data_IF_630484907431
#
_entry.id   IF_630484907431
#
_cell.length_a   1.000
_cell.length_b   1.000
_cell.length_c   1.000
_cell.angle_alpha   90.00
_cell.angle_beta   90.00
_cell.angle_gamma   90.00
#
_symmetry.space_group_name_H-M   'P 1'
#
loop_
_entity.id
_entity.type
_entity.pdbx_description
1 polymer ?
#
# COMPACT_ATOMS: atom_id res chain seq x y z
N UNK A 1 26.03 33.12 54.64
CA UNK A 1 25.49 31.78 53.95
C UNK A 1 27.26 30.89 53.82
N UNK A 2 27.21 30.03 54.23
CA UNK A 2 28.59 29.01 53.87
C UNK A 2 27.67 27.96 53.38
N UNK A 3 28.37 27.78 52.20
CA UNK A 3 27.83 26.31 51.68
C UNK A 3 29.36 25.24 51.21
N UNK A 4 28.84 24.10 52.22
CA UNK A 4 29.67 22.76 52.09
C UNK A 4 29.38 21.93 51.20
N UNK A 5 30.06 20.28 51.45
CA UNK A 5 29.56 19.10 50.96
C UNK A 5 28.50 18.36 51.41
N UNK A 6 28.55 18.48 52.66
CA UNK A 6 27.97 18.29 53.35
C UNK A 6 26.07 18.89 53.84
N UNK A 7 26.13 20.42 53.52
CA UNK A 7 24.67 21.49 53.86
C UNK A 7 25.12 22.73 53.84
N UNK A 8 24.49 23.45 53.81
CA UNK A 8 24.25 25.03 54.38
C UNK A 8 24.36 25.68 55.18
N UNK A 9 24.61 26.62 55.75
CA UNK A 9 24.26 26.82 56.89
C UNK A 9 24.38 29.00 56.62
N UNK A 10 23.53 29.25 57.45
CA UNK A 10 23.77 30.38 58.16
C UNK A 10 24.24 31.30 59.02
N UNK A 11 25.74 32.21 59.15
CA UNK A 11 26.34 32.43 60.25
C UNK A 11 25.70 33.96 60.54
N UNK A 12 25.57 34.52 61.69
CA UNK A 12 25.64 35.68 62.33
C UNK A 12 27.04 36.77 61.46
N UNK A 13 26.91 37.87 60.85
CA UNK A 13 27.79 38.60 60.84
C UNK A 13 28.76 38.94 61.22
N UNK A 14 28.24 39.14 62.58
CA UNK A 14 28.85 40.02 63.76
C UNK A 14 29.40 39.03 64.74
N UNK A 15 28.67 38.14 65.20
CA UNK A 15 29.14 37.26 66.37
C UNK A 15 29.48 36.03 65.89
N UNK A 16 29.44 35.43 64.60
CA UNK A 16 30.28 35.02 63.78
C UNK A 16 29.81 33.67 64.63
N UNK A 17 28.36 33.35 65.02
CA UNK A 17 27.61 32.56 65.68
C UNK A 17 26.72 31.41 64.43
N UNK A 18 27.08 30.01 64.40
CA UNK A 18 25.82 29.52 63.26
C UNK A 18 24.53 29.23 63.79
N UNK A 19 23.72 30.19 62.89
CA UNK A 19 21.99 30.39 62.84
C UNK A 19 21.75 29.36 62.33
N UNK A 20 21.67 28.56 61.53
CA UNK A 20 21.20 27.67 61.01
C UNK A 20 21.77 26.95 60.31
N UNK A 21 21.84 25.29 60.27
CA UNK A 21 22.59 24.49 59.35
C UNK A 21 21.34 23.33 59.01
N UNK A 22 21.49 23.14 57.58
CA UNK A 22 20.50 22.62 56.70
C UNK A 22 21.83 21.29 56.18
N UNK A 23 21.52 20.14 56.82
CA UNK A 23 21.68 19.51 56.05
C UNK A 23 21.19 18.80 54.46
N UNK A 24 22.58 18.27 54.09
CA UNK A 24 22.16 18.00 52.37
C UNK A 24 21.25 16.31 52.51
N UNK A 25 19.91 16.53 52.25
CA UNK A 25 19.38 15.04 52.26
C UNK A 25 19.51 14.51 51.04
N UNK A 26 18.55 13.33 51.24
CA UNK A 26 18.73 12.42 49.29
C UNK A 26 17.88 13.38 48.30
N UNK A 27 16.64 13.93 48.85
CA UNK A 27 16.30 15.04 48.12
C UNK A 27 17.46 16.31 46.93
N UNK A 28 17.94 16.72 47.81
CA UNK A 28 18.74 17.71 47.20
C UNK A 28 19.78 16.92 46.95
N UNK A 29 20.25 16.15 46.58
CA UNK A 29 21.33 15.08 46.17
C UNK A 29 20.86 14.90 45.00
N UNK A 30 19.40 14.44 44.72
CA UNK A 30 18.79 13.81 43.44
C UNK A 30 18.67 15.32 42.78
N UNK A 31 18.62 16.48 43.34
CA UNK A 31 18.25 17.29 42.52
C UNK A 31 19.79 18.10 41.81
N UNK A 32 20.42 18.22 42.74
CA UNK A 32 22.11 18.28 42.17
C UNK A 32 22.13 17.51 40.90
N UNK A 33 21.76 16.46 41.42
CA UNK A 33 22.18 15.57 39.99
C UNK A 33 21.81 15.06 38.96
N UNK A 34 20.13 15.79 39.39
CA UNK A 34 19.63 15.89 38.10
C UNK A 34 19.66 17.32 37.67
N UNK A 35 20.12 18.53 38.53
CA UNK A 35 20.48 19.36 37.16
C UNK A 35 21.79 19.64 36.58
N UNK A 36 22.88 18.30 36.96
CA UNK A 36 24.18 18.67 36.59
C UNK A 36 24.33 17.94 35.27
N UNK A 37 23.29 16.83 35.63
CA UNK A 37 22.78 15.92 33.74
C UNK A 37 22.11 17.12 32.96
N UNK A 38 21.06 18.09 33.67
CA UNK A 38 20.16 18.24 32.67
C UNK A 38 20.85 19.72 32.13
N UNK A 39 21.91 20.11 32.68
CA UNK A 39 22.39 22.13 33.04
C UNK A 39 23.61 21.54 31.74
N UNK A 40 24.57 20.27 31.43
CA UNK A 40 25.45 20.19 30.86
C UNK A 40 26.58 20.77 31.74
N UNK A 41 26.77 20.99 32.72
CA UNK A 41 27.91 21.08 33.55
C UNK A 41 29.31 19.89 34.15
N UNK A 42 28.28 18.60 33.60
CA UNK A 42 29.41 17.34 33.67
C UNK A 42 30.33 17.56 33.26
N UNK A 43 30.78 18.11 31.79
CA UNK A 43 31.61 17.91 30.64
C UNK A 43 31.21 18.95 29.62
N UNK A 44 32.12 19.31 28.97
CA UNK A 44 31.97 20.21 27.71
C UNK A 44 31.46 19.50 26.38
N UNK A 45 31.81 17.82 26.78
CA UNK A 45 31.37 16.47 25.98
C UNK A 45 29.45 16.57 26.30
N UNK A 46 29.29 16.60 26.89
CA UNK A 46 27.90 16.42 27.78
C UNK A 46 27.09 17.58 27.10
N UNK A 47 27.78 18.37 27.41
CA UNK A 47 26.95 19.69 26.89
C UNK A 47 26.92 19.76 25.32
N UNK A 48 27.64 19.51 24.55
CA UNK A 48 27.45 19.17 23.30
C UNK A 48 26.40 18.01 22.91
N UNK A 49 26.15 16.83 23.56
CA UNK A 49 25.30 16.02 23.32
C UNK A 49 24.10 16.69 23.44
N UNK A 50 23.67 17.45 24.70
CA UNK A 50 22.51 18.01 24.73
C UNK A 50 22.18 19.30 24.15
N UNK A 51 23.12 19.70 23.49
CA UNK A 51 22.60 20.51 22.74
C UNK A 51 22.44 19.91 21.44
N UNK A 52 22.95 18.85 21.00
CA UNK A 52 22.68 18.11 19.47
C UNK A 52 21.12 17.32 20.05
N UNK A 53 21.06 16.69 21.21
CA UNK A 53 19.31 16.27 21.63
C UNK A 53 18.81 17.37 21.43
N UNK A 54 18.74 18.35 21.63
CA UNK A 54 17.74 20.13 21.67
C UNK A 54 17.53 20.38 20.02
N UNK A 55 18.79 20.41 19.53
CA UNK A 55 18.77 20.82 17.97
C UNK A 55 17.60 18.95 17.56
N UNK A 56 17.90 18.01 17.76
CA UNK A 56 17.13 16.74 17.17
C UNK A 56 15.46 17.09 17.51
N UNK A 57 15.60 17.07 18.75
CA UNK A 57 13.64 17.25 19.42
C UNK A 57 13.31 18.58 18.29
N UNK A 58 13.62 19.60 17.79
CA UNK A 58 13.22 20.74 17.34
C UNK A 58 13.13 20.36 15.57
N UNK A 59 13.93 19.35 15.31
CA UNK A 59 13.49 18.97 13.91
C UNK A 59 12.59 18.02 13.78
N UNK A 60 13.08 16.89 14.97
CA UNK A 60 11.85 16.07 14.96
C UNK A 60 10.01 16.78 15.25
N UNK A 61 10.24 17.55 15.85
CA UNK A 61 9.05 18.37 15.95
C UNK A 61 8.10 19.27 14.97
N UNK A 62 9.24 19.91 14.26
CA UNK A 62 8.99 20.32 13.43
C UNK A 62 8.69 18.98 12.30
N UNK A 63 9.43 18.05 11.77
CA UNK A 63 9.33 17.20 10.99
C UNK A 63 7.83 16.42 11.25
N UNK A 64 7.26 16.17 12.31
CA UNK A 64 6.52 15.39 13.04
C UNK A 64 5.03 16.10 12.73
N UNK A 65 5.40 17.72 12.71
CA UNK A 65 3.88 18.70 12.86
C UNK A 65 3.90 18.89 11.38
N UNK A 66 5.00 18.71 10.35
CA UNK A 66 5.16 18.63 8.75
C UNK A 66 4.14 17.50 8.83
N UNK A 67 4.87 16.26 8.98
CA UNK A 67 3.76 15.40 8.74
C UNK A 67 2.53 15.11 8.80
N UNK A 68 1.93 15.08 10.67
CA UNK A 68 0.69 15.32 11.27
C UNK A 68 0.00 16.55 10.29
N UNK A 69 0.14 17.77 9.49
CA UNK A 69 -0.26 18.40 9.17
C UNK A 69 -0.50 18.27 7.59
N UNK A 70 0.32 17.23 6.61
CA UNK A 70 0.01 17.04 5.63
C UNK A 70 -1.32 15.78 5.96
N UNK A 71 -0.67 14.74 6.45
CA UNK A 71 -1.87 13.52 6.99
C UNK A 71 -3.10 14.46 7.55
N UNK A 72 -3.47 15.68 7.93
CA UNK A 72 -4.66 16.18 8.51
C UNK A 72 -5.04 16.86 6.89
N UNK A 73 -4.15 17.21 5.91
CA UNK A 73 -5.18 17.81 4.69
C UNK A 73 -5.56 16.65 3.87
N UNK A 74 -4.64 15.61 3.83
CA UNK A 74 -5.07 14.17 3.31
C UNK A 74 -6.28 13.72 3.69
N UNK A 75 -6.63 13.84 4.76
CA UNK A 75 -7.60 13.65 6.05
C UNK A 75 -9.14 14.75 5.55
N UNK A 76 -8.73 15.71 5.15
CA UNK A 76 -9.82 16.20 4.67
C UNK A 76 -10.39 16.35 3.61
N UNK A 77 -9.19 16.28 2.75
CA UNK A 77 -9.61 15.67 1.27
C UNK A 77 -10.11 14.46 1.19
N UNK A 78 -9.85 13.41 1.88
CA UNK A 78 -10.44 11.90 1.79
C UNK A 78 -11.72 11.99 3.10
N UNK A 79 -11.84 13.06 3.38
CA UNK A 79 -13.49 13.49 3.67
C UNK A 79 -14.27 13.24 2.72
N UNK A 80 -15.06 12.19 2.42
CA UNK A 80 -15.82 11.93 1.15
C UNK A 80 -15.84 13.05 0.17
N UNK A 81 -15.15 12.74 -1.33
CA UNK A 81 -15.06 13.39 -2.73
C UNK A 81 -16.63 13.48 -2.81
N UNK A 82 -16.97 15.18 -2.81
CA UNK A 82 -18.52 14.99 -3.06
C UNK A 82 -18.58 14.46 -4.13
N UNK A 83 -19.55 13.39 -3.97
CA UNK A 83 -20.44 12.65 -4.54
C UNK A 83 -21.41 13.15 -4.99
N UNK A 84 -21.14 14.27 -5.36
CA UNK A 84 -22.04 15.35 -5.68
C UNK A 84 -23.19 15.74 -6.62
N UNK A 85 -23.42 14.74 -7.76
CA UNK A 85 -24.37 14.97 -8.79
C UNK A 85 -24.86 14.25 -8.83
N UNK A 86 -24.79 12.97 -8.31
CA UNK A 86 -26.45 12.08 -8.31
C UNK A 86 -26.48 10.74 -7.18
N UNK A 87 -25.92 11.13 -6.14
CA UNK A 87 -26.07 10.88 -5.01
C UNK A 87 -28.11 10.61 -4.44
N UNK A 88 -28.39 9.77 -4.53
CA UNK A 88 -29.90 9.97 -4.32
C UNK A 88 -30.05 9.39 -2.98
N UNK A 89 -31.16 10.08 -1.94
CA UNK A 89 -31.66 10.34 -0.94
C UNK A 89 -31.33 8.76 -0.43
N UNK A 90 -30.69 8.68 0.69
CA UNK A 90 -30.71 7.15 1.58
C UNK A 90 -31.76 6.58 1.14
N UNK A 91 -32.56 7.27 1.90
CA UNK A 91 -34.41 6.64 2.26
C UNK A 91 -35.22 5.98 1.26
N UNK A 92 -34.88 7.24 -0.44
CA UNK A 92 -35.35 6.45 -1.33
C UNK A 92 -34.07 5.52 -2.44
N UNK A 93 -32.95 5.55 -2.55
CA UNK A 93 -31.92 4.00 -3.03
C UNK A 93 -32.10 2.90 -2.62
N UNK A 94 -32.49 2.06 -3.77
CA UNK A 94 -32.54 1.02 -3.91
C UNK A 94 -30.83 0.09 -3.34
N UNK A 95 -29.71 1.31 -3.79
CA UNK A 95 -28.19 0.41 -3.81
C UNK A 95 -27.58 1.16 -2.77
N UNK A 96 -27.41 0.59 -2.08
CA UNK A 96 -26.22 1.16 -0.81
C UNK A 96 -25.20 1.02 -1.29
N UNK A 97 -24.24 1.69 -1.13
CA UNK A 97 -22.88 1.81 -1.31
C UNK A 97 -21.74 2.25 -0.08
N UNK A 98 -21.26 1.47 0.85
CA UNK A 98 -20.43 2.22 1.80
C UNK A 98 -18.98 1.90 1.54
N UNK A 99 -18.42 2.78 1.77
CA UNK A 99 -17.37 3.32 2.42
C UNK A 99 -16.13 3.06 3.30
N UNK A 100 -15.50 2.36 3.26
CA UNK A 100 -14.44 2.35 4.20
C UNK A 100 -12.95 2.34 3.77
N UNK A 101 -12.22 3.64 4.07
CA UNK A 101 -10.80 4.01 3.37
C UNK A 101 -10.46 4.82 4.75
N UNK A 102 -8.91 4.33 5.23
CA UNK A 102 -7.98 5.21 5.86
C UNK A 102 -7.85 6.43 4.93
N UNK A 103 -7.02 6.16 3.50
CA UNK A 103 -6.39 7.30 3.10
C UNK A 103 -7.07 7.85 1.94
N UNK A 104 -8.88 7.99 1.56
CA UNK A 104 -9.55 8.31 0.89
C UNK A 104 -9.27 7.55 -0.56
N UNK A 105 -8.43 6.73 -1.11
CA UNK A 105 -8.43 5.96 -2.07
C UNK A 105 -9.30 5.09 -2.52
N UNK A 106 -10.59 4.35 -1.53
CA UNK A 106 -11.58 3.38 -1.83
C UNK A 106 -12.63 4.30 -2.36
N UNK A 107 -12.34 5.72 -2.50
CA UNK A 107 -13.46 6.17 -2.76
C UNK A 107 -13.21 6.70 -4.37
N UNK A 108 -12.53 6.48 -4.90
CA UNK A 108 -12.30 6.45 -6.42
C UNK A 108 -13.18 5.24 -7.15
N UNK A 109 -12.95 3.87 -6.24
CA UNK A 109 -13.74 2.95 -6.66
C UNK A 109 -15.29 2.84 -6.14
N UNK A 110 -15.69 3.32 -5.70
CA UNK A 110 -17.01 3.47 -4.77
C UNK A 110 -17.68 4.47 -5.94
N UNK A 111 -16.79 5.32 -6.59
CA UNK A 111 -17.53 6.18 -6.82
C UNK A 111 -17.84 6.03 -8.72
N UNK A 112 -16.74 4.83 -9.20
CA UNK A 112 -16.57 4.62 -10.61
C UNK A 112 -17.65 3.52 -10.44
N UNK A 113 -18.13 2.56 -9.11
CA UNK A 113 -18.92 1.58 -9.23
C UNK A 113 -20.61 2.29 -8.81
N UNK A 114 -20.67 3.66 -8.21
CA UNK A 114 -21.72 4.61 -8.11
C UNK A 114 -22.50 4.88 -9.66
N UNK A 115 -21.42 5.51 -10.40
CA UNK A 115 -21.37 6.21 -11.86
C UNK A 115 -21.61 4.91 -12.88
N UNK A 116 -21.48 3.81 -12.54
CA UNK A 116 -21.57 2.75 -13.51
C UNK A 116 -23.64 1.92 -13.11
N UNK A 117 -23.56 1.54 -11.57
CA UNK A 117 -24.65 1.56 -11.67
C UNK A 117 -25.80 2.66 -11.89
N UNK A 118 -25.68 4.11 -11.49
CA UNK A 118 -26.28 5.00 -11.57
C UNK A 118 -27.31 5.14 -13.06
N UNK A 119 -25.95 4.99 -14.11
CA UNK A 119 -25.99 4.82 -15.42
C UNK A 119 -26.87 3.91 -16.06
N UNK A 120 -27.04 2.39 -15.06
CA UNK A 120 -28.58 1.65 -15.66
C UNK A 120 -29.51 1.57 -15.21
N UNK A 121 -29.73 3.27 -14.37
CA UNK A 121 -30.78 3.39 -13.75
C UNK A 121 -31.25 3.33 -12.33
N UNK A 122 -30.11 2.53 -11.54
CA UNK A 122 -30.74 2.34 -10.16
C UNK A 122 -30.24 3.91 -9.67
N UNK A 123 -30.91 3.47 -8.11
CA UNK A 123 -30.86 4.72 -7.55
C UNK A 123 -29.58 4.47 -6.46
N UNK A 124 -29.12 5.19 -6.62
CA UNK A 124 -27.48 4.33 -5.55
C UNK A 124 -26.98 5.85 -4.92
N UNK A 125 -27.00 5.10 -3.63
CA UNK A 125 -26.87 6.31 -2.72
C UNK A 125 -25.41 5.55 -1.87
N UNK A 126 -24.35 6.57 -1.82
CA UNK A 126 -22.81 6.16 -1.26
C UNK A 126 -22.48 6.76 -0.09
N UNK A 127 -21.99 6.07 1.05
CA UNK A 127 -21.55 7.04 2.75
C UNK A 127 -20.63 6.24 3.01
N UNK A 128 -19.94 6.70 3.70
CA UNK A 128 -18.68 6.25 4.65
C UNK A 128 -19.47 4.99 5.62
N UNK A 129 -18.35 4.27 5.86
CA UNK A 129 -19.17 2.44 6.54
C UNK A 129 -19.78 2.99 8.36
N UNK A 130 -19.20 3.99 8.75
CA UNK A 130 -19.46 4.61 9.86
C UNK A 130 -20.89 5.21 9.95
N UNK A 131 -22.04 5.53 8.59
CA UNK A 131 -22.92 5.69 9.01
C UNK A 131 -24.05 4.24 8.39
N UNK A 132 -23.52 3.03 8.46
CA UNK A 132 -23.89 1.94 8.39
C UNK A 132 -25.38 1.84 8.67
N UNK A 133 -26.28 2.05 7.48
CA UNK A 133 -27.96 1.87 7.75
C UNK A 133 -29.02 1.58 6.51
N UNK A 134 -29.79 0.51 6.35
CA UNK A 134 -30.43 0.16 5.39
C UNK A 134 -32.31 1.36 5.39
N UNK A 135 -32.89 1.65 4.74
CA UNK A 135 -34.19 1.76 4.54
C UNK A 135 -35.29 0.93 3.80
N UNK A 136 -36.72 1.26 4.25
CA UNK A 136 -37.39 0.42 3.03
C UNK A 136 -37.27 0.09 1.78
N UNK A 137 -36.72 0.99 1.20
CA UNK A 137 -36.49 0.57 -0.14
C UNK A 137 -35.04 0.35 -0.71
N UNK A 138 -34.67 -0.02 0.42
CA UNK A 138 -33.15 -0.79 0.29
C UNK A 138 -33.26 -1.82 -0.27
N UNK A 139 -32.94 -2.34 -1.50
CA UNK A 139 -32.96 -3.97 -2.35
C UNK A 139 -31.20 -4.42 -2.19
N UNK A 140 -30.71 -3.69 -1.97
CA UNK A 140 -28.95 -4.30 -1.89
C UNK A 140 -27.98 -3.74 -1.11
N UNK A 141 -27.17 -3.86 -0.80
CA UNK A 141 -26.00 -3.51 -0.15
C UNK A 141 -24.21 -3.48 -1.08
N UNK A 142 -23.34 -2.98 -1.00
CA UNK A 142 -22.21 -3.17 -1.19
C UNK A 142 -21.40 -2.26 -0.63
N UNK A 143 -20.28 -3.09 0.07
CA UNK A 143 -19.27 -2.38 0.89
C UNK A 143 -17.77 -2.76 0.55
N UNK A 144 -17.16 -1.54 0.40
CA UNK A 144 -15.85 -1.21 0.03
C UNK A 144 -15.15 -1.11 1.46
N UNK A 145 -14.17 -2.24 1.54
CA UNK A 145 -13.48 -2.11 3.03
C UNK A 145 -11.95 -2.36 2.67
N UNK A 146 -11.46 -1.03 2.63
CA UNK A 146 -10.24 -1.04 2.57
C UNK A 146 -9.56 -1.62 3.99
N UNK A 147 -8.04 -2.09 4.50
CA UNK A 147 -7.88 -2.81 5.17
C UNK A 147 -6.40 -2.07 5.68
N UNK A 148 -6.37 -1.59 6.81
CA UNK A 148 -5.27 -0.86 7.34
C UNK A 148 -4.04 -1.37 8.65
N UNK A 149 -3.20 -1.05 8.30
CA UNK A 149 -1.85 -1.66 9.31
C UNK A 149 -1.84 -3.76 8.65
N UNK A 150 -2.16 -4.08 10.10
CA UNK A 150 -1.89 -5.58 9.48
C UNK A 150 -3.09 -6.25 9.58
N UNK A 151 -3.93 -5.84 9.36
CA UNK A 151 -5.51 -6.41 8.91
C UNK A 151 -6.86 -5.61 9.63
N UNK A 152 -6.41 -4.87 10.40
CA UNK A 152 -7.33 -3.69 11.00
C UNK A 152 -8.44 -2.80 9.84
N UNK A 153 -9.35 -2.40 11.15
CA UNK A 153 -10.35 -1.38 10.23
C UNK A 153 -9.94 -0.10 10.25
N UNK A 154 -10.45 0.35 9.13
CA UNK A 154 -9.85 2.29 9.07
C UNK A 154 -10.18 2.78 9.98
N UNK A 155 -9.72 3.85 10.99
CA UNK A 155 -10.43 4.48 12.17
C UNK A 155 -11.79 4.86 12.61
N UNK A 156 -12.00 5.36 10.89
CA UNK A 156 -13.44 5.71 11.66
C UNK A 156 -14.47 4.51 11.11
N UNK A 157 -14.11 3.59 10.96
CA UNK A 157 -14.94 1.95 10.63
C UNK A 157 -14.54 1.25 11.95
N UNK A 158 -13.89 1.35 12.85
CA UNK A 158 -13.81 0.75 13.95
C UNK A 158 -14.48 -0.03 14.99
N UNK A 159 -16.01 0.65 14.75
CA UNK A 159 -16.81 0.69 16.00
C UNK A 159 -18.11 0.20 15.18
N UNK A 160 -17.63 0.11 13.86
CA UNK A 160 -18.87 -0.74 12.78
C UNK A 160 -19.51 -2.08 13.23
N UNK A 161 -18.11 -2.97 13.42
CA UNK A 161 -18.12 -4.29 13.58
C UNK A 161 -18.61 -4.71 14.92
N UNK A 162 -18.26 -4.08 15.86
CA UNK A 162 -18.81 -3.73 17.30
C UNK A 162 -20.34 -3.66 16.95
N UNK A 163 -21.03 -2.41 16.77
CA UNK A 163 -21.99 -2.26 16.48
C UNK A 163 -22.99 -2.85 16.23
N UNK A 164 -22.28 -3.64 14.45
CA UNK A 164 -23.33 -4.75 13.93
C UNK A 164 -23.30 -5.81 14.67
N UNK A 165 -22.13 -6.44 15.36
CA UNK A 165 -22.81 -7.72 16.25
C UNK A 165 -23.22 -6.67 17.54
N UNK A 166 -23.55 -6.32 18.21
CA UNK A 166 -24.71 -5.82 19.05
C UNK A 166 -25.76 -5.52 18.50
N UNK A 167 -26.23 -5.14 17.82
CA UNK A 167 -27.17 -4.94 16.37
C UNK A 167 -27.68 -6.38 15.55
N UNK A 168 -28.12 -7.18 16.73
CA UNK A 168 -28.86 -8.43 16.13
C UNK A 168 -30.19 -8.11 15.70
N UNK A 169 -30.57 -8.15 14.49
CA UNK A 169 -32.26 -8.15 14.26
C UNK A 169 -32.76 -9.03 14.74
N UNK A 170 -33.80 -9.27 14.99
CA UNK A 170 -35.20 -10.05 15.18
C UNK A 170 -35.38 -10.91 14.26
N UNK A 171 -35.14 -10.17 12.70
CA UNK A 171 -35.63 -11.32 11.95
C UNK A 171 -34.31 -11.19 10.91
N UNK A 172 -33.55 -12.57 10.52
CA UNK A 172 -32.32 -12.11 9.52
C UNK A 172 -33.32 -11.12 8.30
N UNK A 173 -32.13 -9.77 8.03
CA UNK A 173 -32.33 -9.11 7.12
C UNK A 173 -32.79 -9.96 5.32
N UNK A 174 -33.47 -9.82 4.48
CA UNK A 174 -33.72 -10.35 3.16
C UNK A 174 -33.10 -9.46 2.48
N UNK A 175 -32.15 -8.20 2.44
CA UNK A 175 -31.40 -7.49 1.97
C UNK A 175 -30.16 -8.27 1.64
N UNK A 176 -29.50 -8.55 0.20
CA UNK A 176 -28.53 -9.04 -0.31
C UNK A 176 -27.26 -8.01 -0.07
N UNK A 177 -26.56 -8.63 0.47
CA UNK A 177 -24.70 -7.82 0.87
C UNK A 177 -23.79 -8.23 -0.73
N UNK A 178 -22.66 -7.83 -0.70
CA UNK A 178 -21.62 -8.39 -1.81
C UNK A 178 -20.41 -7.27 -0.55
N UNK A 179 -19.39 -7.86 -0.75
CA UNK A 179 -18.19 -7.45 0.07
C UNK A 179 -16.79 -7.11 -0.90
N UNK A 180 -16.53 -6.09 -1.13
CA UNK A 180 -15.01 -5.55 -1.65
C UNK A 180 -14.19 -5.34 -0.74
N UNK A 181 -13.13 -6.46 -0.26
CA UNK A 181 -11.73 -6.14 0.56
C UNK A 181 -10.82 -5.52 -0.63
N UNK A 182 -10.24 -4.31 0.07
CA UNK A 182 -8.82 -3.66 -0.32
C UNK A 182 -7.93 -4.07 0.60
N UNK A 183 -6.79 -4.31 0.34
CA UNK A 183 -5.90 -5.09 0.99
C UNK A 183 -3.88 -5.38 0.16
N UNK A 184 -2.94 -5.21 0.91
CA UNK A 184 -1.99 -5.97 0.47
C UNK A 184 -1.74 -7.24 1.21
N UNK A 185 -1.27 -8.29 0.57
CA UNK A 185 -1.23 -9.53 0.50
C UNK A 185 0.49 -9.78 1.44
N UNK A 186 1.59 -8.87 1.57
CA UNK A 186 2.46 -8.57 2.02
C UNK A 186 1.94 -8.25 3.35
N UNK A 187 0.80 -8.10 4.36
CA UNK A 187 0.63 -8.15 5.67
C UNK A 187 -0.01 -9.54 5.98
N UNK A 188 0.29 -10.20 6.96
CA UNK A 188 -0.64 -11.27 7.96
C UNK A 188 -1.99 -11.96 7.75
N UNK A 189 -2.39 -10.48 7.40
CA UNK A 189 -4.20 -10.76 7.36
C UNK A 189 -4.89 -10.16 6.33
N UNK A 190 -4.41 -10.33 4.90
CA UNK A 190 -4.64 -9.78 3.74
C UNK A 190 -6.40 -9.30 3.57
N UNK A 191 -7.03 -8.15 3.38
CA UNK A 191 -8.50 -7.78 3.88
C UNK A 191 -8.89 -8.43 4.70
N UNK A 192 -8.54 -8.44 6.13
CA UNK A 192 -8.83 -9.06 7.33
C UNK A 192 -10.10 -8.10 8.41
N UNK A 193 -10.21 -7.18 7.78
CA UNK A 193 -11.52 -5.87 8.08
C UNK A 193 -12.90 -6.38 7.09
N UNK A 194 -12.55 -6.89 5.58
CA UNK A 194 -13.61 -6.81 4.95
C UNK A 194 -14.44 -8.52 5.62
N UNK A 195 -13.05 -9.59 5.56
CA UNK A 195 -13.08 -10.36 5.81
C UNK A 195 -14.08 -10.84 7.59
N UNK A 196 -13.96 -10.17 8.34
CA UNK A 196 -14.73 -10.05 9.53
C UNK A 196 -16.10 -9.61 9.43
N UNK A 197 -16.11 -8.69 8.42
CA UNK A 197 -17.69 -8.03 7.71
C UNK A 197 -18.22 -8.85 7.30
N UNK A 198 -17.85 -9.90 6.16
CA UNK A 198 -18.54 -10.78 5.60
C UNK A 198 -18.33 -12.33 6.84
N UNK A 199 -17.97 -12.36 7.69
CA UNK A 199 -18.26 -13.21 8.55
C UNK A 199 -19.32 -12.68 9.60
N UNK A 200 -19.57 -11.27 9.73
CA UNK A 200 -20.34 -10.76 10.66
C UNK A 200 -21.51 -10.85 10.36
N UNK A 201 -21.73 -10.37 8.66
CA UNK A 201 -23.35 -10.72 8.39
C UNK A 201 -23.68 -12.12 7.67
N UNK A 202 -22.53 -12.76 7.27
CA UNK A 202 -22.69 -14.52 7.44
C UNK A 202 -23.31 -14.76 8.76
N UNK A 203 -23.05 -14.35 10.10
CA UNK A 203 -22.88 -15.21 11.22
C UNK A 203 -24.77 -14.23 11.52
N UNK A 204 -25.07 -13.24 10.97
CA UNK A 204 -26.73 -12.72 11.24
C UNK A 204 -27.72 -12.78 9.87
N UNK A 205 -27.04 -13.68 9.47
CA UNK A 205 -28.12 -14.38 8.76
C UNK A 205 -28.42 -13.41 7.16
N UNK A 206 -27.53 -12.63 7.36
CA UNK A 206 -27.50 -12.02 5.72
C UNK A 206 -27.27 -12.07 4.51
N UNK A 207 -28.21 -12.07 3.21
CA UNK A 207 -27.81 -12.96 1.92
C UNK A 207 -26.66 -12.56 1.43
N UNK A 208 -26.26 -13.25 0.69
CA UNK A 208 -24.59 -13.19 -0.37
C UNK A 208 -25.42 -12.98 -1.43
N UNK A 209 -24.91 -11.57 -1.75
CA UNK A 209 -25.14 -10.83 -3.55
C UNK A 209 -23.70 -11.50 -3.91
N UNK A 210 -22.67 -11.36 -3.71
CA UNK A 210 -21.52 -12.50 -4.27
C UNK A 210 -20.71 -13.01 -2.71
N UNK A 211 -20.41 -13.65 -2.80
CA UNK A 211 -18.79 -14.09 -2.26
C UNK A 211 -18.00 -13.02 -1.85
N UNK A 212 -17.59 -12.93 -0.77
CA UNK A 212 -16.52 -11.72 -0.73
C UNK A 212 -15.37 -11.79 -1.55
N UNK A 213 -14.63 -10.62 -1.73
CA UNK A 213 -13.54 -10.98 -2.69
C UNK A 213 -12.40 -9.67 -2.57
N UNK A 214 -11.43 -10.34 -2.08
CA UNK A 214 -10.06 -9.52 -1.97
C UNK A 214 -9.37 -8.63 -3.12
N UNK A 215 -8.97 -7.04 -3.14
CA UNK A 215 -8.46 -6.75 -3.99
C UNK A 215 -6.78 -6.45 -3.44
N UNK A 216 -5.61 -6.85 -3.90
CA UNK A 216 -4.82 -6.95 -3.55
C UNK A 216 -4.16 -5.13 -4.35
N UNK A 217 -3.42 -4.74 -3.51
CA UNK A 217 -2.81 -3.22 -3.64
C UNK A 217 -4.01 -2.67 -5.41
N UNK A 218 -5.26 -2.70 -4.70
CA UNK A 218 -5.74 -1.83 -5.29
C UNK A 218 -5.87 -1.92 -7.06
N UNK A 219 -6.40 -3.01 -7.17
CA UNK A 219 -5.38 -3.72 -8.77
C UNK A 219 -7.01 -3.09 -9.87
N UNK A 220 -6.71 -2.45 -10.58
CA UNK A 220 -7.83 -1.84 -11.34
C UNK A 220 -8.48 -3.51 -12.18
N UNK A 221 -7.88 -4.10 -12.52
CA UNK A 221 -8.00 -5.48 -13.70
C UNK A 221 -8.86 -6.43 -12.67
N UNK A 222 -8.37 -6.62 -11.17
CA UNK A 222 -9.57 -7.15 -9.92
C UNK A 222 -10.52 -6.25 -10.40
N UNK A 223 -11.02 -5.36 -10.11
CA UNK A 223 -11.76 -4.20 -9.72
C UNK A 223 -12.51 -4.57 -10.94
N UNK A 224 -12.47 -4.36 -12.43
CA UNK A 224 -12.84 -4.78 -13.57
C UNK A 224 -13.31 -6.12 -13.50
N UNK A 225 -12.93 -6.82 -13.16
CA UNK A 225 -13.10 -7.81 -12.87
C UNK A 225 -14.28 -8.47 -12.00
N UNK A 226 -14.39 -8.14 -10.90
CA UNK A 226 -14.99 -7.94 -10.18
C UNK A 226 -16.54 -7.17 -10.18
N UNK A 227 -16.60 -6.36 -11.31
CA UNK A 227 -17.93 -5.69 -11.75
C UNK A 227 -18.61 -6.29 -12.81
N UNK A 228 -17.91 -7.35 -13.47
CA UNK A 228 -18.47 -7.56 -14.02
C UNK A 228 -19.06 -9.02 -13.82
N UNK A 229 -18.62 -9.33 -12.87
CA UNK A 229 -19.10 -10.57 -11.85
C UNK A 229 -20.80 -10.14 -11.01
N UNK A 230 -20.46 -8.83 -10.29
CA UNK A 230 -21.73 -8.26 -9.82
C UNK A 230 -22.53 -8.11 -10.92
N UNK A 231 -22.29 -7.06 -12.04
CA UNK A 231 -23.39 -7.04 -13.24
C UNK A 231 -23.93 -8.17 -13.76
N UNK A 232 -23.80 -8.96 -13.72
CA UNK A 232 -24.15 -10.71 -13.46
C UNK A 232 -24.99 -10.96 -12.24
N UNK A 233 -24.35 -10.98 -11.48
CA UNK A 233 -25.16 -11.25 -9.97
C UNK A 233 -26.60 -10.12 -10.07
N UNK A 234 -27.05 -9.14 -10.88
CA UNK A 234 -27.73 -7.77 -10.54
C UNK A 234 -28.59 -8.16 -12.12
N UNK A 235 -28.08 -9.32 -12.86
CA UNK A 235 -29.29 -9.34 -13.93
C UNK A 235 -28.43 -8.32 -14.94
N UNK A 236 -27.91 -6.97 -15.04
CA UNK A 236 -27.28 -6.31 -15.59
C UNK A 236 -27.13 -6.48 -17.36
N UNK A 237 -27.28 -6.31 -18.36
CA UNK A 237 -26.88 -6.96 -19.66
C UNK A 237 -26.73 -5.43 -20.22
N UNK A 238 -25.85 -5.17 -21.29
CA UNK A 238 -24.65 -5.68 -20.99
C UNK A 238 -23.97 -5.46 -19.57
N UNK A 239 -22.76 -6.85 -18.88
CA UNK A 239 -22.17 -6.83 -17.97
C UNK A 239 -21.89 -5.23 -17.25
N UNK A 240 -21.53 -5.19 -16.11
CA UNK A 240 -21.06 -3.85 -15.56
C UNK A 240 -19.75 -3.86 -16.03
N UNK A 241 -19.42 -2.50 -16.95
CA UNK A 241 -18.31 -2.32 -16.87
C UNK A 241 -17.56 -1.17 -16.21
N UNK A 242 -16.18 -1.67 -15.18
CA UNK A 242 -15.49 -0.49 -14.44
C UNK A 242 -14.42 -0.24 -14.83
N UNK A 243 -14.17 1.21 -15.17
CA UNK A 243 -13.14 1.68 -15.59
C UNK A 243 -12.37 2.72 -14.71
N UNK A 244 -12.07 1.85 -13.13
CA UNK A 244 -11.35 3.14 -12.58
C UNK A 244 -9.93 2.75 -12.40
N UNK A 245 -8.92 3.33 -12.46
CA UNK A 245 -7.63 3.10 -12.41
C UNK A 245 -7.00 4.00 -10.82
N UNK A 246 -6.49 3.65 -9.90
CA UNK A 246 -5.80 4.88 -9.07
C UNK A 246 -4.95 5.84 -9.53
N UNK A 247 -4.63 6.81 -8.68
CA UNK A 247 -3.40 8.03 -9.37
C UNK A 247 -2.58 7.08 -9.66
N UNK A 248 -1.77 6.96 -10.46
CA UNK A 248 -0.39 6.19 -10.76
C UNK A 248 0.57 7.04 -10.28
N UNK A 249 1.82 6.54 -10.21
CA UNK A 249 3.55 7.40 -9.95
C UNK A 249 3.45 8.02 -11.62
N UNK A 250 3.94 9.18 -11.35
CA UNK A 250 4.60 9.78 -12.85
C UNK A 250 5.77 8.67 -13.89
N UNK A 251 4.42 9.03 -14.36
CA UNK A 251 5.61 8.00 -15.75
C UNK A 251 6.85 8.57 -15.94
N UNK A 252 8.01 7.79 -16.45
CA UNK A 252 8.86 8.94 -16.97
C UNK A 252 8.82 7.43 -18.63
N UNK A 253 9.66 8.17 -19.54
CA UNK A 253 10.20 7.59 -20.80
C UNK A 253 11.35 6.79 -20.79
N UNK A 254 11.23 5.65 -21.27
CA UNK A 254 12.48 4.58 -21.20
C UNK A 254 12.43 4.13 -22.53
N UNK A 255 13.42 3.86 -23.20
CA UNK A 255 14.03 3.69 -24.56
C UNK A 255 14.50 2.49 -24.41
N UNK A 256 13.82 1.33 -25.50
CA UNK A 256 14.34 0.21 -25.28
C UNK A 256 15.54 -0.20 -26.05
N UNK A 257 16.63 -0.15 -25.41
CA UNK A 257 18.14 -0.51 -25.79
C UNK A 257 18.58 -1.72 -26.46
N UNK A 258 18.01 -2.84 -25.84
CA UNK A 258 18.74 -4.20 -26.67
C UNK A 258 16.93 -4.83 -26.66
N UNK A 259 16.67 -5.92 -27.22
CA UNK A 259 15.82 -6.97 -27.57
C UNK A 259 16.50 -8.14 -28.21
N UNK A 260 15.89 -9.01 -27.34
CA UNK A 260 16.53 -10.97 -27.39
C UNK A 260 15.07 -11.60 -27.50
N UNK A 261 14.48 -11.79 -28.63
CA UNK A 261 13.61 -12.56 -28.46
C UNK A 261 14.15 -14.17 -28.74
N UNK A 262 13.25 -14.91 -28.44
CA UNK A 262 12.60 -16.58 -28.04
C UNK A 262 11.58 -16.71 -28.60
N UNK A 263 11.67 -17.16 -30.13
CA UNK A 263 10.81 -17.87 -30.98
C UNK A 263 10.26 -19.63 -30.50
N UNK A 264 9.09 -19.66 -30.30
CA UNK A 264 8.62 -21.02 -29.59
C UNK A 264 7.83 -21.33 -31.14
N UNK A 265 7.80 -22.91 -31.44
CA UNK A 265 6.72 -23.46 -32.60
C UNK A 265 5.55 -23.86 -31.61
N UNK A 266 5.33 -24.11 -30.56
CA UNK A 266 4.25 -24.88 -30.10
C UNK A 266 3.75 -23.96 -28.63
N UNK A 267 4.14 -22.74 -29.08
CA UNK A 267 3.55 -21.67 -27.78
C UNK A 267 3.92 -20.51 -28.45
N UNK A 268 3.38 -19.20 -27.80
CA UNK A 268 3.25 -18.27 -27.72
C UNK A 268 4.59 -17.45 -27.23
N UNK A 269 5.53 -16.79 -28.31
CA UNK A 269 6.99 -16.28 -28.36
C UNK A 269 6.93 -15.71 -26.96
N UNK A 270 8.26 -15.75 -27.13
CA UNK A 270 8.86 -14.51 -25.64
C UNK A 270 9.79 -13.43 -26.10
N UNK A 271 9.65 -12.56 -25.93
CA UNK A 271 10.74 -11.13 -25.79
C UNK A 271 11.71 -10.73 -24.56
N UNK A 272 13.08 -10.92 -24.09
CA UNK A 272 13.75 -10.29 -23.28
C UNK A 272 13.97 -8.64 -23.33
N UNK A 273 13.51 -7.51 -22.69
CA UNK A 273 13.71 -6.53 -23.23
C UNK A 273 14.72 -5.51 -22.15
N UNK A 274 15.29 -4.77 -22.47
CA UNK A 274 16.24 -3.91 -22.17
C UNK A 274 16.00 -2.49 -22.07
N UNK A 275 15.55 -1.97 -20.93
CA UNK A 275 14.77 -0.75 -20.76
C UNK A 275 15.73 0.55 -20.25
N UNK A 276 16.45 1.54 -20.88
CA UNK A 276 16.81 2.35 -20.00
C UNK A 276 16.41 3.59 -19.98
N UNK A 277 16.35 4.07 -18.78
CA UNK A 277 15.54 5.78 -18.49
C UNK A 277 16.03 6.72 -19.38
N UNK A 278 15.16 7.61 -20.12
CA UNK A 278 15.61 8.32 -21.55
C UNK A 278 16.20 9.73 -20.75
N UNK A 279 17.56 10.08 -21.03
CA UNK A 279 18.27 11.40 -20.31
C UNK A 279 17.51 12.30 -20.04
N UNK A 280 16.36 12.72 -20.82
CA UNK A 280 15.25 13.52 -20.84
C UNK A 280 14.12 13.26 -19.58
N UNK A 281 14.67 12.07 -18.53
CA UNK A 281 13.48 11.89 -17.80
C UNK A 281 14.30 12.32 -16.39
N UNK A 282 13.51 11.86 -15.11
CA UNK A 282 13.92 11.89 -13.83
C UNK A 282 15.14 11.02 -14.08
N UNK A 283 15.93 10.78 -13.16
CA UNK A 283 16.57 9.91 -12.44
C UNK A 283 15.46 8.43 -11.88
N UNK A 284 16.10 7.11 -12.45
CA UNK A 284 15.92 6.19 -12.16
C UNK A 284 15.18 5.95 -10.93
N UNK A 285 14.15 5.65 -9.98
CA UNK A 285 14.09 5.49 -8.81
C UNK A 285 14.84 4.16 -8.65
N UNK A 286 15.86 3.89 -7.36
CA UNK A 286 16.57 2.49 -6.99
C UNK A 286 15.45 1.57 -7.21
N UNK A 287 16.14 0.38 -8.14
CA UNK A 287 15.04 -0.50 -8.39
C UNK A 287 16.31 -2.01 -7.69
N UNK A 288 15.44 -3.06 -7.60
CA UNK A 288 16.00 -4.20 -7.38
C UNK A 288 15.29 -5.37 -8.31
N UNK A 289 15.97 -6.47 -8.53
CA UNK A 289 15.35 -7.53 -9.28
C UNK A 289 13.98 -7.98 -8.00
N UNK A 290 12.92 -8.57 -8.31
CA UNK A 290 11.51 -8.88 -8.55
C UNK A 290 11.00 -7.72 -8.40
N UNK A 291 11.37 -6.24 -7.84
CA UNK A 291 10.33 -4.92 -8.46
C UNK A 291 9.95 -5.40 -9.80
N UNK A 292 8.89 -4.70 -9.85
CA UNK A 292 7.75 -4.47 -10.84
C UNK A 292 7.91 -3.15 -11.61
N UNK A 293 8.15 -3.00 -13.09
CA UNK A 293 7.96 -2.18 -14.11
C UNK A 293 6.56 -2.21 -14.51
N UNK A 294 6.18 -1.00 -14.10
CA UNK A 294 4.71 -0.22 -14.69
C UNK A 294 4.12 0.13 -15.99
N UNK A 295 3.82 -0.51 -16.91
CA UNK A 295 4.18 -0.07 -18.35
C UNK A 295 2.35 0.97 -18.72
N UNK A 296 2.75 1.49 -19.29
CA UNK A 296 1.51 2.54 -19.59
C UNK A 296 1.00 2.13 -20.93
N UNK A 297 0.41 1.41 -21.91
CA UNK A 297 0.26 1.13 -23.33
C UNK A 297 0.15 2.50 -23.85
N UNK A 298 0.03 2.80 -25.18
CA UNK A 298 -0.74 3.88 -25.90
C UNK A 298 -2.09 3.67 -25.95
N UNK A 299 -3.12 4.63 -25.43
CA UNK A 299 -4.53 4.92 -25.46
C UNK A 299 -4.84 3.53 -24.45
N UNK A 300 -4.00 3.41 -23.42
CA UNK A 300 -4.98 2.77 -22.50
C UNK A 300 -4.50 3.59 -21.21
N UNK A 301 -5.45 3.68 -19.98
CA UNK A 301 -5.17 3.51 -18.63
C UNK A 301 -4.73 3.16 -17.74
N UNK A 302 -4.97 1.80 -17.65
CA UNK A 302 -4.62 0.47 -16.56
C UNK A 302 -2.70 0.39 -17.09
N UNK A 303 -2.24 0.38 -16.14
CA UNK A 303 -1.07 -0.31 -16.43
C UNK A 303 -1.11 -1.73 -16.35
N UNK A 304 -0.02 -2.07 -16.79
CA UNK A 304 0.28 -3.87 -16.61
C UNK A 304 2.00 -3.85 -16.06
N UNK A 305 2.12 -4.59 -15.11
CA UNK A 305 2.92 -4.86 -14.23
C UNK A 305 4.20 -5.99 -14.53
N UNK A 306 5.14 -6.00 -15.20
CA UNK A 306 5.95 -7.11 -15.27
C UNK A 306 7.04 -6.81 -14.24
N UNK A 307 8.04 -8.37 -13.96
CA UNK A 307 8.84 -8.24 -12.77
C UNK A 307 10.32 -7.95 -13.69
N UNK A 308 10.72 -7.30 -12.45
CA UNK A 308 11.92 -6.97 -13.09
C UNK A 308 13.68 -7.99 -13.12
N UNK A 309 13.88 -8.64 -14.01
CA UNK A 309 15.37 -9.21 -14.03
C UNK A 309 16.32 -8.51 -13.61
N UNK A 310 16.22 -7.24 -13.23
CA UNK A 310 17.74 -6.75 -12.87
C UNK A 310 17.19 -5.94 -12.21
N UNK A 311 18.44 -5.15 -11.29
CA UNK A 311 18.92 -3.95 -10.43
C UNK A 311 19.17 -2.64 -10.86
N UNK A 312 19.22 -1.53 -10.48
CA UNK A 312 19.71 -0.55 -10.66
C UNK A 312 21.10 -0.52 -11.13
N UNK A 313 22.11 -1.32 -10.60
CA UNK A 313 23.30 -1.97 -10.88
C UNK A 313 23.76 -2.29 -11.93
N UNK A 314 22.68 -2.76 -13.02
CA UNK A 314 22.64 -3.23 -14.42
C UNK A 314 22.33 -2.30 -15.12
N UNK A 315 21.94 -1.11 -14.97
CA UNK A 315 22.57 0.03 -16.02
C UNK A 315 20.79 -0.38 -16.98
N UNK A 316 19.50 -1.34 -16.94
CA UNK A 316 19.02 -1.34 -17.75
C UNK A 316 17.90 -2.27 -16.68
N UNK A 317 16.49 -1.81 -16.99
CA UNK A 317 15.99 -2.24 -16.01
C UNK A 317 15.57 -3.58 -17.47
N UNK A 318 15.36 -5.12 -17.09
CA UNK A 318 14.92 -5.80 -17.67
C UNK A 318 13.58 -6.95 -18.06
N UNK A 319 12.79 -6.68 -18.32
CA UNK A 319 11.35 -7.79 -18.07
C UNK A 319 11.67 -9.14 -19.31
N UNK A 320 10.88 -10.11 -19.51
CA UNK A 320 10.73 -11.29 -19.86
C UNK A 320 9.09 -10.89 -19.94
N UNK A 321 8.77 -10.97 -21.46
CA UNK A 321 7.22 -10.93 -21.72
C UNK A 321 6.81 -11.79 -22.72
N UNK A 322 5.79 -12.51 -22.41
CA UNK A 322 5.10 -13.63 -23.55
C UNK A 322 4.21 -12.75 -24.25
N UNK A 323 4.20 -13.10 -25.75
CA UNK A 323 2.91 -12.91 -26.26
C UNK A 323 1.84 -13.36 -25.60
N UNK A 324 0.65 -12.96 -25.34
CA UNK A 324 -0.81 -13.32 -25.46
C UNK A 324 -1.37 -12.78 -26.51
N UNK A 325 -2.20 -14.23 -26.39
CA UNK A 325 -3.63 -13.93 -27.70
C UNK A 325 -4.16 -12.88 -27.38
N UNK A 326 -4.88 -11.74 -27.83
CA UNK A 326 -5.60 -10.72 -27.61
C UNK A 326 -4.56 -9.57 -26.78
N UNK A 327 -3.80 -9.79 -25.93
CA UNK A 327 -3.10 -8.85 -24.88
C UNK A 327 -2.18 -7.90 -25.36
N UNK A 328 -2.87 -6.87 -25.29
CA UNK A 328 -3.17 -5.36 -25.74
C UNK A 328 -1.30 -4.95 -25.35
N UNK A 329 -1.14 -4.76 -24.03
CA UNK A 329 0.38 -4.48 -23.76
C UNK A 329 1.56 -5.78 -24.23
N UNK A 330 0.97 -6.70 -24.05
CA UNK A 330 2.49 -7.84 -24.60
C UNK A 330 2.31 -7.78 -26.49
N UNK A 331 1.21 -7.65 -27.02
CA UNK A 331 1.76 -7.49 -28.18
C UNK A 331 2.20 -6.04 -28.71
N UNK A 332 1.74 -4.37 -27.77
CA UNK A 332 2.32 -3.65 -28.15
C UNK A 332 4.09 -3.69 -27.65
N UNK A 333 4.43 -4.83 -26.54
CA UNK A 333 5.97 -4.94 -26.04
C UNK A 333 6.60 -5.69 -27.38
N UNK A 334 6.25 -6.36 -27.85
CA UNK A 334 6.43 -7.58 -29.06
C UNK A 334 6.87 -6.85 -30.42
N UNK A 335 5.88 -5.47 -30.45
CA UNK A 335 6.18 -4.89 -31.41
C UNK A 335 6.81 -3.67 -31.38
N UNK A 336 7.72 -3.79 -30.12
CA UNK A 336 8.89 -2.20 -29.95
C UNK A 336 9.92 -2.71 -30.51
N UNK A 337 10.82 -1.64 -31.11
CA UNK A 337 12.03 -1.96 -31.59
C UNK A 337 12.98 -1.21 -31.24
N UNK A 338 13.96 -1.53 -31.01
CA UNK A 338 15.28 -0.53 -30.91
C UNK A 338 15.42 0.55 -30.82
N UNK A 339 15.69 1.54 -29.78
CA UNK A 339 15.54 3.29 -29.83
C UNK A 339 14.09 4.04 -29.67
N UNK A 340 12.91 2.77 -29.48
CA UNK A 340 11.90 3.33 -29.48
C UNK A 340 11.40 3.63 -27.59
N UNK A 341 10.32 4.69 -27.69
CA UNK A 341 10.37 4.61 -26.38
C UNK A 341 8.79 4.36 -25.92
N UNK A 342 8.56 4.02 -24.07
CA UNK A 342 7.25 3.90 -23.63
C UNK A 342 7.40 4.52 -22.58
N UNK A 343 6.31 4.67 -22.05
CA UNK A 343 5.98 4.55 -21.02
C UNK A 343 5.83 4.03 -19.52
N UNK A 344 6.62 4.35 -18.66
CA UNK A 344 6.86 3.50 -17.34
C UNK A 344 7.22 3.82 -15.87
N UNK A 345 6.88 3.47 -14.81
CA UNK A 345 6.98 3.64 -13.93
C UNK A 345 7.78 2.18 -12.82
N UNK A 346 8.91 2.47 -11.93
CA UNK A 346 9.39 1.22 -11.39
C UNK A 346 8.20 1.37 -9.71
N UNK A 347 7.95 0.49 -9.82
CA UNK A 347 7.49 -0.01 -8.37
C UNK A 347 7.71 -1.19 -7.70
N UNK A 348 8.22 -0.47 -6.40
CA UNK A 348 8.56 -1.88 -5.24
C UNK A 348 7.73 -2.72 -4.66
N UNK A 349 8.14 -3.86 -5.05
CA UNK A 349 7.70 -5.67 -4.28
C UNK A 349 8.42 -6.04 -3.11
N UNK A 350 8.71 -5.15 -2.03
CA UNK A 350 8.96 -5.86 -0.68
C UNK A 350 8.76 -7.27 -0.58
N UNK A 351 7.33 -7.93 -1.11
CA UNK A 351 6.85 -9.52 -0.55
C UNK A 351 8.00 -10.00 -1.23
N UNK A 352 8.88 -9.74 -2.61
CA UNK A 352 9.43 -10.41 -3.74
C UNK A 352 10.79 -10.22 -3.39
N UNK A 353 11.18 -10.32 -2.07
CA UNK A 353 12.73 -10.22 -1.26
C UNK A 353 12.87 -11.44 -1.08
N UNK A 354 14.68 -11.54 -0.82
CA UNK A 354 15.37 -12.91 -0.29
C UNK A 354 14.58 -12.77 1.25
N UNK A 355 14.80 -14.43 2.23
CA UNK A 355 14.50 -14.15 3.51
C UNK A 355 15.99 -13.14 3.94
N UNK A 356 15.77 -12.77 5.43
CA UNK A 356 17.26 -12.42 5.70
C UNK A 356 17.92 -13.02 6.08
N UNK A 357 19.50 -13.14 6.23
CA UNK A 357 20.57 -14.17 6.39
C UNK A 357 21.31 -14.82 5.12
N UNK A 358 22.16 -15.37 5.62
CA UNK A 358 23.13 -16.33 4.39
C UNK A 358 23.08 -17.64 3.93
N UNK A 359 21.30 -18.08 4.61
CA UNK A 359 21.51 -19.38 4.66
C UNK A 359 20.96 -19.70 2.62
N UNK A 360 21.10 -21.05 2.24
CA UNK A 360 21.18 -21.34 1.05
C UNK A 360 19.77 -21.02 0.08
N UNK A 361 19.14 -20.59 -0.75
CA UNK A 361 17.91 -20.97 -0.89
C UNK A 361 17.45 -21.32 -2.35
N UNK A 362 16.95 -21.88 -2.43
CA UNK A 362 15.72 -22.77 -3.71
C UNK A 362 14.75 -22.25 -4.14
N UNK A 363 15.26 -21.35 -5.78
CA UNK A 363 14.50 -20.67 -6.09
C UNK A 363 13.82 -21.81 -7.45
N UNK A 364 11.85 -21.70 -7.96
CA UNK A 364 11.73 -22.47 -8.60
C UNK A 364 11.04 -21.86 -9.28
N UNK A 365 10.96 -21.84 -11.21
CA UNK A 365 10.04 -20.90 -11.69
C UNK A 365 9.96 -21.41 -13.08
N UNK A 366 9.41 -20.81 -13.88
CA UNK A 366 8.82 -21.66 -15.24
C UNK A 366 7.99 -20.52 -15.96
N UNK A 367 8.86 -20.73 -17.13
CA UNK A 367 8.74 -19.73 -18.62
C UNK A 367 9.09 -18.07 -18.08
N UNK A 368 8.28 -17.22 -18.40
CA UNK A 368 9.12 -15.81 -18.15
C UNK A 368 8.99 -15.49 -16.50
N UNK A 369 8.27 -16.56 -15.66
CA UNK A 369 8.46 -16.11 -13.93
C UNK A 369 9.27 -16.22 -13.54
N UNK A 370 10.73 -16.84 -14.35
CA UNK A 370 12.36 -16.88 -14.04
C UNK A 370 12.23 -15.61 -14.25
N UNK A 371 12.43 -14.61 -14.82
CA UNK A 371 13.18 -13.10 -15.09
C UNK A 371 13.40 -12.40 -13.16
N UNK A 372 12.25 -12.70 -12.30
CA UNK A 372 12.27 -11.83 -11.18
C UNK A 372 13.41 -12.86 -10.48
N UNK A 373 13.61 -14.20 -10.43
CA UNK A 373 14.44 -14.89 -9.52
C UNK A 373 16.43 -14.71 -10.49
N UNK A 374 16.10 -14.13 -11.35
CA UNK A 374 17.48 -13.98 -12.13
C UNK A 374 18.04 -12.83 -11.36
N UNK A 375 16.99 -11.64 -11.25
CA UNK A 375 17.23 -10.33 -10.74
C UNK A 375 17.97 -10.48 -9.41
N UNK A 376 17.19 -11.88 -8.39
CA UNK A 376 17.96 -11.90 -6.89
C UNK A 376 19.05 -12.44 -7.40
N UNK A 377 19.17 -13.14 -8.02
CA UNK A 377 20.58 -14.15 -8.28
C UNK A 377 21.65 -13.12 -8.37
N UNK A 378 21.40 -12.14 -9.27
CA UNK A 378 22.27 -11.08 -9.93
C UNK A 378 22.62 -10.36 -8.72
N UNK A 379 21.61 -10.20 -8.04
CA UNK A 379 21.78 -8.76 -6.85
C UNK A 379 22.70 -9.13 -5.67
N UNK A 380 22.53 -10.43 -5.32
CA UNK A 380 22.84 -11.68 -4.33
C UNK A 380 24.21 -12.52 -4.86
N UNK A 381 25.47 -12.46 -5.47
CA UNK A 381 25.62 -13.25 -6.08
C UNK A 381 26.97 -14.20 -5.15
N UNK A 382 27.06 -13.48 -4.06
CA UNK A 382 27.47 -14.21 -3.10
C UNK A 382 27.09 -14.97 -1.87
N UNK A 383 25.26 -15.21 -2.52
CA UNK A 383 24.64 -16.23 -1.85
C UNK A 383 24.40 -17.29 -2.15
N UNK A 384 24.66 -18.37 -1.58
CA UNK A 384 24.50 -19.75 -2.10
C UNK A 384 22.82 -20.15 -2.97
N UNK A 385 22.77 -20.16 -4.31
CA UNK A 385 21.25 -20.38 -4.42
C UNK A 385 20.81 -21.36 -5.52
N UNK A 386 20.14 -22.05 -5.65
CA UNK A 386 19.91 -23.32 -6.77
C UNK A 386 18.49 -23.00 -7.50
N UNK A 387 18.54 -22.59 -8.82
CA UNK A 387 17.95 -22.05 -9.24
C UNK A 387 17.03 -23.82 -10.51
N UNK A 388 15.54 -23.84 -9.75
CA UNK A 388 14.75 -24.69 -11.31
C UNK A 388 14.23 -24.12 -11.98
N UNK A 389 14.59 -24.10 -13.27
CA UNK A 389 13.72 -23.23 -14.26
C UNK A 389 12.86 -24.44 -15.06
N UNK A 390 11.89 -24.48 -15.19
CA UNK A 390 10.58 -24.76 -15.40
C UNK A 390 10.81 -24.49 -17.48
N UNK A 391 11.38 -25.36 -18.50
CA UNK A 391 10.52 -25.19 -19.64
C UNK A 391 10.03 -26.50 -20.52
N UNK A 392 9.60 -25.84 -21.57
CA UNK A 392 8.70 -26.56 -22.15
C UNK A 392 9.22 -27.00 -23.57
N UNK A 393 9.97 -26.34 -23.85
CA UNK A 393 11.26 -26.67 -25.10
C UNK A 393 12.87 -25.94 -24.28
N UNK A 394 13.37 -27.03 -23.55
CA UNK A 394 14.84 -25.86 -22.89
C UNK A 394 15.46 -25.43 -24.33
N UNK A 395 15.52 -25.82 -25.35
CA UNK A 395 16.06 -25.18 -26.57
C UNK A 395 15.63 -23.77 -27.27
N UNK A 396 14.74 -23.26 -27.02
CA UNK A 396 13.61 -22.52 -27.11
C UNK A 396 13.16 -21.24 -26.13
N UNK A 397 12.67 -21.54 -25.32
CA UNK A 397 11.96 -21.25 -24.10
C UNK A 397 13.03 -21.20 -22.52
N UNK A 398 13.72 -21.31 -22.84
CA UNK A 398 14.79 -21.91 -21.68
C UNK A 398 15.54 -19.98 -21.24
N UNK A 399 14.74 -19.21 -20.96
CA UNK A 399 14.83 -17.60 -20.31
C UNK A 399 16.69 -17.72 -20.00
N UNK A 400 16.93 -16.90 -20.27
CA UNK A 400 18.66 -16.67 -19.37
C UNK A 400 19.69 -17.79 -19.22
N UNK A 401 19.31 -18.70 -19.83
CA UNK A 401 20.31 -19.65 -19.99
C UNK A 401 21.57 -19.67 -20.08
N UNK A 402 22.17 -18.46 -20.85
CA UNK A 402 23.86 -17.87 -20.78
C UNK A 402 24.29 -17.36 -19.71
N UNK A 403 23.54 -17.25 -18.77
CA UNK A 403 24.06 -16.62 -17.33
C UNK A 403 23.95 -17.79 -16.03
#
# INVERSE_FOLDING_TARGET
EIRTQQGHGWIDRYSGKLLAWEATGPSQWLYRWARWLHTGEASWLWALVLAGASMATVLLSYTGLRLWWSARQTRKLAASPALTAHNSPAAQADTLIFVASEGGSTWGFAQALHQALAARGLKVHSAALEHFQHHAATQRIVILAATYGAGQAPHHARHVLRQLAQQRPAAPPSIPIAILGFGDRHYPQFCGFAQALAQCFTTQGWPQLLPWEGIHQQSPQAFARWGRSLGHALGLEPTLALDYCPPLPATQPFTLVQRQDYPCADAPPAVVLHLQASPAGAALPAFQGGDLLGIVPPGQRLPRYYSLASSQADGSAQICVRLLPGGYCSTFLHGLQTGQTLQAFVRPNPGFALPPGHSPVLLIGAGTGIAPLVGLIRAHPARPMHLFAGARHPGQDLFFAHE
#
